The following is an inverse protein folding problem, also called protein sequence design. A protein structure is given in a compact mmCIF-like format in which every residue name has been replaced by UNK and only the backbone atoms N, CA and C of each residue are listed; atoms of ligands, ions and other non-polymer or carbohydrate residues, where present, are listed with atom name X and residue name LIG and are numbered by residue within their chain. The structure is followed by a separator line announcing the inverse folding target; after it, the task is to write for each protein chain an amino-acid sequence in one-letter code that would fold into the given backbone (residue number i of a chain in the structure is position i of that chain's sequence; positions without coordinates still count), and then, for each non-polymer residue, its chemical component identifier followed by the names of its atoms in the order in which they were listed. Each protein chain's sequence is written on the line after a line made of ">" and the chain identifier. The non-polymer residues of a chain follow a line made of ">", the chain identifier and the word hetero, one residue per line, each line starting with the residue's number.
data_IF_481888978301
#
_entry.id   IF_481888978301
#
_cell.length_a   1.000
_cell.length_b   1.000
_cell.length_c   1.000
_cell.angle_alpha   90.00
_cell.angle_beta   90.00
_cell.angle_gamma   90.00
#
_symmetry.space_group_name_H-M   'P 1'
#
loop_
_entity.id
_entity.type
_entity.pdbx_description
1 polymer ?
#
# COMPACT_ATOMS: atom_id res chain seq x y z
N UNK A 1 17.85 20.36 -14.30
CA UNK A 1 16.36 19.23 -15.17
C UNK A 1 15.70 19.10 -13.76
N UNK A 2 14.45 18.78 -14.56
CA UNK A 2 13.21 19.19 -13.89
C UNK A 2 12.06 18.33 -12.30
N UNK A 3 13.66 18.07 -11.72
CA UNK A 3 12.82 17.92 -9.88
C UNK A 3 11.75 18.18 -9.79
N UNK A 4 11.20 19.58 -10.05
CA UNK A 4 9.99 19.85 -9.19
C UNK A 4 8.83 19.30 -10.22
N UNK A 5 8.79 18.94 -11.37
CA UNK A 5 7.81 18.16 -12.46
C UNK A 5 7.94 16.95 -12.22
N UNK A 6 8.33 16.49 -12.17
CA UNK A 6 8.69 14.75 -11.99
C UNK A 6 8.08 14.26 -10.36
N UNK A 7 8.50 14.72 -9.57
CA UNK A 7 8.37 15.29 -8.15
C UNK A 7 6.51 15.36 -7.74
N UNK A 8 6.19 16.04 -8.70
CA UNK A 8 4.69 16.66 -8.65
C UNK A 8 3.57 15.41 -9.34
N UNK A 9 4.28 14.91 -10.27
CA UNK A 9 4.26 13.68 -10.98
C UNK A 9 3.30 12.55 -10.14
N UNK A 10 4.93 12.26 -9.51
CA UNK A 10 4.79 10.86 -8.51
C UNK A 10 3.93 11.36 -7.13
N UNK A 11 4.38 12.49 -6.81
CA UNK A 11 2.90 12.89 -5.84
C UNK A 11 1.40 12.94 -6.21
N UNK A 12 1.11 12.99 -7.57
CA UNK A 12 -0.07 12.83 -7.77
C UNK A 12 -0.60 11.61 -8.07
N UNK A 13 0.65 10.69 -8.55
CA UNK A 13 0.61 9.15 -8.84
C UNK A 13 -0.11 8.38 -7.44
N UNK A 14 0.62 8.93 -6.10
CA UNK A 14 0.89 8.43 -4.76
C UNK A 14 -0.83 8.66 -4.36
N UNK A 15 -1.51 9.17 -5.22
CA UNK A 15 -3.07 9.32 -4.05
C UNK A 15 -3.89 8.46 -4.34
N UNK A 16 -3.92 8.15 -5.78
CA UNK A 16 -5.39 6.88 -6.23
C UNK A 16 -4.32 5.73 -5.50
N UNK A 17 -3.23 5.68 -5.50
CA UNK A 17 -2.64 4.56 -5.34
C UNK A 17 -3.07 4.07 -3.54
N UNK A 18 -2.91 4.73 -2.65
CA UNK A 18 -3.03 5.22 -1.79
C UNK A 18 -4.92 5.23 -1.10
N UNK A 19 -5.31 5.54 -1.96
CA UNK A 19 -7.10 5.81 -1.87
C UNK A 19 -7.08 3.80 -1.85
N UNK A 20 -6.69 3.37 -3.14
CA UNK A 20 -6.78 2.12 -3.59
C UNK A 20 -6.48 1.16 -1.77
N UNK A 21 -5.76 1.39 -2.12
CA UNK A 21 -5.09 0.54 -0.61
C UNK A 21 -6.15 0.70 1.02
N UNK A 22 -6.49 2.11 1.08
CA UNK A 22 -7.34 2.16 2.08
C UNK A 22 -8.57 1.69 1.77
N UNK A 23 -9.05 1.32 0.47
CA UNK A 23 -10.42 0.65 0.52
C UNK A 23 -10.87 0.08 0.29
N UNK A 24 -9.40 -1.25 -0.37
CA UNK A 24 -9.00 -2.49 -0.52
C UNK A 24 -9.18 -2.75 1.05
N UNK A 25 -8.28 -2.26 2.10
CA UNK A 25 -8.33 -2.37 3.42
C UNK A 25 -9.90 -2.54 3.97
N UNK A 26 -10.48 -1.43 3.88
CA UNK A 26 -11.88 -1.69 4.22
C UNK A 26 -12.55 -2.43 3.98
N UNK A 27 -12.65 -3.06 2.72
CA UNK A 27 -13.12 -4.15 1.77
C UNK A 27 -13.50 -5.51 2.40
N UNK A 28 -11.33 -5.68 2.65
CA UNK A 28 -11.18 -6.86 3.69
C UNK A 28 -12.10 -7.34 4.90
N UNK A 29 -12.12 -5.99 5.52
CA UNK A 29 -13.12 -6.41 6.67
C UNK A 29 -14.46 -7.04 6.80
N UNK A 30 -15.12 -6.82 5.56
CA UNK A 30 -16.63 -7.36 4.82
C UNK A 30 -16.55 -8.45 3.98
N UNK A 31 -16.12 -9.65 4.51
CA UNK A 31 -15.85 -10.64 3.63
C UNK A 31 -17.05 -11.36 3.08
N UNK A 32 -17.13 -10.72 1.30
CA UNK A 32 -18.33 -11.70 0.76
C UNK A 32 -19.49 -10.03 0.81
N UNK A 33 -19.18 -8.73 1.41
CA UNK A 33 -20.19 -7.39 1.81
C UNK A 33 -21.09 -7.72 2.62
N UNK A 34 -20.61 -8.85 3.60
CA UNK A 34 -21.52 -9.39 4.34
C UNK A 34 -21.01 -8.80 6.11
N UNK A 35 -21.38 -8.09 7.29
CA UNK A 35 -21.21 -7.65 8.46
C UNK A 35 -21.25 -8.99 9.12
N UNK A 36 -21.88 -9.77 9.03
CA UNK A 36 -21.93 -10.73 10.11
C UNK A 36 -20.76 -11.67 10.53
N UNK A 37 -19.74 -11.94 9.42
CA UNK A 37 -18.65 -12.56 9.28
C UNK A 37 -17.44 -11.86 10.29
N UNK A 38 -17.76 -10.27 10.45
CA UNK A 38 -16.83 -9.47 11.17
C UNK A 38 -17.77 -9.04 12.68
N UNK A 39 -18.81 -9.45 12.95
CA UNK A 39 -19.50 -9.38 14.07
C UNK A 39 -19.11 -10.66 14.76
N UNK A 40 -19.25 -12.00 14.36
CA UNK A 40 -18.46 -13.18 14.65
C UNK A 40 -17.15 -13.54 14.88
N UNK A 41 -16.36 -12.44 14.56
CA UNK A 41 -14.93 -12.80 14.54
C UNK A 41 -14.46 -13.17 13.37
N UNK A 42 -15.18 -13.83 12.55
CA UNK A 42 -14.73 -14.92 11.52
C UNK A 42 -14.05 -14.00 10.16
N UNK A 43 -12.67 -13.48 10.44
CA UNK A 43 -12.00 -12.82 9.41
C UNK A 43 -10.62 -13.39 9.74
N UNK A 44 -10.22 -13.08 8.41
CA UNK A 44 -8.73 -13.22 8.17
C UNK A 44 -7.57 -12.60 8.96
N UNK A 45 -6.75 -12.92 9.94
CA UNK A 45 -5.61 -12.75 10.81
C UNK A 45 -5.12 -11.01 10.17
N UNK A 46 -4.55 -11.48 8.76
CA UNK A 46 -3.60 -10.43 8.63
C UNK A 46 -4.54 -9.12 8.06
N UNK A 47 -5.70 -9.33 8.18
CA UNK A 47 -7.03 -7.96 8.10
C UNK A 47 -6.58 -7.34 8.88
N UNK A 48 -6.71 -7.33 10.26
CA UNK A 48 -6.47 -7.00 11.71
C UNK A 48 -5.06 -6.25 11.00
N UNK A 49 -4.27 -6.46 10.58
CA UNK A 49 -2.72 -5.68 10.93
C UNK A 49 -2.82 -4.32 9.73
N UNK A 50 -3.78 -4.19 9.42
CA UNK A 50 -4.64 -2.83 8.50
C UNK A 50 -3.44 -2.39 7.59
N UNK A 51 -2.26 -3.46 6.91
CA UNK A 51 -1.66 -2.80 5.82
C UNK A 51 -1.86 -2.17 4.73
N UNK A 52 -3.02 -2.09 4.07
CA UNK A 52 -3.42 -1.12 3.58
C UNK A 52 -3.85 -0.10 4.09
N UNK A 53 -4.62 -0.01 4.86
CA UNK A 53 -5.18 1.13 5.48
C UNK A 53 -3.87 1.92 5.97
N UNK A 54 -2.99 1.24 7.46
CA UNK A 54 -2.00 2.38 7.86
C UNK A 54 -0.83 2.48 6.76
N UNK A 55 -0.46 1.15 6.31
CA UNK A 55 0.92 1.36 5.44
C UNK A 55 0.64 1.47 4.20
N UNK A 56 0.06 1.83 3.47
CA UNK A 56 -0.12 1.80 2.01
C UNK A 56 -1.54 2.85 1.94
N UNK A 57 -1.58 3.22 2.59
CA UNK A 57 -2.45 4.39 2.74
C UNK A 57 -2.50 5.39 3.88
N UNK A 58 -2.64 5.73 4.97
CA UNK A 58 -2.04 6.97 5.72
C UNK A 58 0.08 7.13 5.44
N UNK A 59 0.55 5.99 6.02
CA UNK A 59 2.19 6.42 5.28
C UNK A 59 2.42 7.08 4.49
N UNK A 60 1.68 6.55 3.29
CA UNK A 60 1.74 6.86 1.97
C UNK A 60 1.24 8.48 1.80
N UNK A 61 0.45 8.46 2.21
CA UNK A 61 -0.19 9.92 1.94
C UNK A 61 0.48 10.87 2.63
N UNK A 62 0.78 10.71 3.80
CA UNK A 62 1.88 11.96 4.68
C UNK A 62 2.91 12.31 3.63
N UNK A 63 3.96 11.90 2.69
CA UNK A 63 5.13 12.51 1.89
C UNK A 63 3.90 12.51 0.16
N UNK A 64 2.87 11.82 -0.03
CA UNK A 64 2.58 12.48 -1.08
C UNK A 64 1.92 13.72 -0.96
N UNK A 65 1.44 14.17 0.21
CA UNK A 65 0.86 15.65 0.85
C UNK A 65 2.28 16.32 0.89
N UNK A 66 2.88 16.03 1.61
CA UNK A 66 4.50 17.15 1.46
C UNK A 66 4.89 17.13 0.46
N UNK A 67 5.47 16.36 -0.56
CA UNK A 67 5.71 16.43 -2.22
C UNK A 67 4.89 17.25 -2.93
N UNK A 68 3.63 17.07 -2.69
CA UNK A 68 2.51 17.82 -3.54
C UNK A 68 3.08 19.36 -3.55
N UNK A 69 3.14 19.98 -1.68
CA UNK A 69 3.16 21.28 -1.24
C UNK A 69 4.57 21.78 -2.01
N UNK A 70 5.49 20.77 -1.60
CA UNK A 70 6.49 21.77 -1.48
C UNK A 70 7.13 21.70 -3.23
N UNK A 71 6.40 21.13 -3.80
CA UNK A 71 6.77 20.70 -5.56
C UNK A 71 5.89 22.29 -6.09
N UNK A 72 4.87 23.12 -5.64
CA UNK A 72 4.31 24.28 -5.65
C UNK A 72 5.26 25.38 -6.06
N UNK A 73 6.14 25.20 -5.24
CA UNK A 73 6.92 26.50 -4.33
C UNK A 73 8.28 26.89 -4.90
N UNK A 74 8.57 26.08 -6.53
CA UNK A 74 8.95 26.35 -7.72
C UNK A 74 10.39 27.07 -7.12
N UNK A 75 11.00 27.69 -6.11
CA UNK A 75 12.64 27.20 -5.84
C UNK A 75 12.68 26.29 -4.96
N UNK A 76 14.25 25.69 -4.79
CA UNK A 76 14.81 25.15 -4.05
C UNK A 76 14.23 25.99 -2.46
N UNK A 77 13.37 25.17 -1.87
CA UNK A 77 13.08 24.86 -0.41
C UNK A 77 15.05 25.34 0.34
N UNK A 78 14.84 26.08 1.58
CA UNK A 78 16.04 25.66 2.29
C UNK A 78 16.48 24.10 2.39
N UNK A 79 17.94 23.80 2.59
CA UNK A 79 18.51 22.65 3.40
C UNK A 79 17.79 21.61 3.92
N UNK A 80 16.35 22.24 5.01
CA UNK A 80 16.02 21.61 5.58
C UNK A 80 14.57 21.06 5.48
N UNK A 81 13.84 21.57 3.99
CA UNK A 81 12.60 21.49 3.04
C UNK A 81 13.26 20.24 2.74
N UNK A 82 14.23 20.35 1.96
CA UNK A 82 15.05 19.02 0.92
C UNK A 82 14.70 17.80 1.77
N UNK A 83 16.00 17.89 3.17
CA UNK A 83 15.95 16.97 4.28
C UNK A 83 14.78 16.50 4.54
N UNK A 84 14.03 16.78 4.83
CA UNK A 84 12.51 16.73 5.08
C UNK A 84 11.88 16.05 3.97
N UNK A 85 12.14 16.29 2.82
CA UNK A 85 11.60 15.28 1.42
C UNK A 85 12.00 13.96 1.74
N UNK A 86 13.50 13.85 1.92
CA UNK A 86 13.61 12.36 2.13
C UNK A 86 13.51 11.56 3.19
N UNK A 87 12.80 12.11 4.24
CA UNK A 87 12.32 11.80 5.82
C UNK A 87 10.78 10.76 5.57
N UNK A 88 10.54 12.24 4.54
CA UNK A 88 8.65 11.44 4.43
C UNK A 88 8.87 10.49 3.51
N UNK A 89 9.76 10.76 2.23
CA UNK A 89 10.00 9.25 1.45
C UNK A 89 10.38 8.12 1.98
N UNK A 90 10.64 8.35 3.00
CA UNK A 90 11.41 6.93 3.78
C UNK A 90 10.00 5.90 4.72
N UNK A 91 9.40 7.15 5.07
CA UNK A 91 8.27 7.19 5.81
C UNK A 91 7.31 6.41 4.69
N UNK A 92 7.25 6.57 3.48
CA UNK A 92 6.52 6.39 2.62
C UNK A 92 6.67 4.78 1.65
N UNK A 93 7.86 4.62 2.12
CA UNK A 93 8.88 3.27 1.74
C UNK A 93 8.21 2.40 2.89
N UNK A 94 8.32 2.98 3.91
CA UNK A 94 8.26 2.08 5.09
C UNK A 94 7.02 1.19 4.99
N UNK A 95 6.20 2.43 4.88
CA UNK A 95 4.37 2.21 4.88
C UNK A 95 4.34 0.91 3.91
N UNK A 96 4.68 1.35 2.09
CA UNK A 96 4.48 0.26 1.78
C UNK A 96 5.18 -0.90 1.68
N UNK A 97 6.35 -0.78 2.30
CA UNK A 97 6.93 -2.55 2.56
C UNK A 97 5.77 -2.65 3.60
N UNK A 98 5.47 -2.41 4.55
CA UNK A 98 4.60 -2.97 5.67
C UNK A 98 3.45 -3.58 4.84
N UNK A 99 2.21 -2.65 4.16
CA UNK A 99 1.55 -3.15 3.38
C UNK A 99 1.88 -4.30 2.37
N UNK A 100 3.08 -4.38 1.59
CA UNK A 100 3.53 -5.46 0.87
C UNK A 100 3.90 -6.46 1.93
N UNK A 101 4.50 -6.37 2.66
CA UNK A 101 4.48 -7.73 4.02
C UNK A 101 3.26 -8.63 4.02
N UNK A 102 2.20 -7.52 4.79
CA UNK A 102 0.92 -8.12 5.27
C UNK A 102 0.38 -8.69 3.78
N UNK A 103 -0.19 -8.09 2.56
CA UNK A 103 -0.46 -8.28 1.76
C UNK A 103 0.41 -9.62 1.06
N UNK A 104 1.72 -10.20 1.06
CA UNK A 104 2.37 -11.39 1.43
C UNK A 104 1.15 -12.07 2.11
N UNK A 105 1.63 -12.38 2.89
CA UNK A 105 1.10 -12.84 4.14
C UNK A 105 -0.34 -13.21 3.89
N UNK A 106 -1.10 -12.60 4.10
CA UNK A 106 -2.86 -12.63 3.26
C UNK A 106 -2.95 -13.32 2.19
N UNK A 107 -2.35 -13.73 1.24
CA UNK A 107 -2.04 -14.32 0.15
C UNK A 107 -1.44 -15.97 0.23
N UNK A 108 -0.35 -15.57 1.20
CA UNK A 108 0.45 -17.03 1.48
C UNK A 108 -0.79 -18.04 2.46
N UNK A 109 -1.06 -17.36 3.60
CA UNK A 109 -1.75 -18.17 4.04
C UNK A 109 -3.45 -18.24 4.02
N UNK A 110 -3.81 -17.47 2.97
CA UNK A 110 -5.20 -17.66 2.55
C UNK A 110 -6.28 -17.15 3.35
N UNK A 111 -7.37 -17.21 3.22
CA UNK A 111 -8.65 -16.74 3.53
C UNK A 111 -9.28 -17.63 4.81
N UNK A 112 -9.75 -17.18 5.85
CA UNK A 112 -10.58 -18.23 6.65
C UNK A 112 -11.95 -17.93 6.40
N UNK A 113 -12.00 -19.70 6.05
CA UNK A 113 -13.44 -19.87 5.63
C UNK A 113 -14.01 -20.84 6.51
N UNK A 114 -15.06 -21.22 5.98
CA UNK A 114 -15.83 -22.69 7.11
C UNK A 114 -15.82 -23.88 6.03
N UNK A 115 -15.26 -24.83 6.62
CA UNK A 115 -14.74 -25.80 5.79
C UNK A 115 -15.56 -26.91 6.69
N UNK A 116 -16.94 -27.41 5.78
CA UNK A 116 -17.55 -28.49 6.34
C UNK A 116 -18.73 -27.06 7.21
N UNK A 117 -17.95 -27.53 8.72
CA UNK A 117 -18.96 -27.06 10.06
C UNK A 117 -17.48 -26.58 10.82
N UNK A 118 -16.61 -26.49 10.30
CA UNK A 118 -15.23 -25.70 11.51
C UNK A 118 -14.73 -24.64 10.40
N UNK A 119 -14.22 -23.73 10.99
CA UNK A 119 -13.65 -22.20 10.47
C UNK A 119 -12.30 -22.95 10.57
N UNK A 120 -11.93 -22.97 9.41
CA UNK A 120 -10.40 -22.69 9.36
C UNK A 120 -9.58 -21.98 8.04
N UNK A 121 -8.54 -21.98 8.23
CA UNK A 121 -7.61 -21.35 6.87
C UNK A 121 -6.79 -22.85 6.14
N UNK A 122 -7.25 -23.06 5.19
CA UNK A 122 -7.50 -24.55 4.62
C UNK A 122 -5.95 -24.74 3.89
N UNK A 123 -6.00 -23.25 3.57
CA UNK A 123 -4.81 -23.01 2.33
C UNK A 123 -3.26 -22.83 3.41
N UNK A 124 -3.63 -22.63 4.54
CA UNK A 124 -2.21 -22.13 5.37
C UNK A 124 -1.12 -23.45 5.30
N UNK A 125 0.42 -23.40 4.92
CA UNK A 125 1.23 -24.74 5.06
C UNK A 125 0.93 -25.42 3.73
N UNK A 126 -0.16 -25.49 2.88
CA UNK A 126 -0.13 -26.48 2.02
C UNK A 126 0.60 -26.32 1.05
N UNK A 127 1.09 -27.50 0.00
CA UNK A 127 2.51 -27.35 -0.89
C UNK A 127 1.55 -26.88 -2.49
N UNK A 128 0.03 -26.35 -2.63
CA UNK A 128 -0.01 -26.39 -3.74
C UNK A 128 -0.54 -24.97 -3.50
N UNK A 129 -0.04 -24.04 -4.39
CA UNK A 129 -0.34 -22.88 -4.28
C UNK A 129 -2.06 -22.44 -5.30
N UNK A 130 -2.91 -22.22 -4.55
CA UNK A 130 -4.54 -22.32 -4.60
C UNK A 130 -4.31 -20.93 -4.92
N UNK A 131 -2.93 -20.32 -5.61
CA UNK A 131 -2.97 -18.75 -6.42
C UNK A 131 -3.35 -19.15 -7.38
N UNK A 132 -2.95 -20.06 -7.68
CA UNK A 132 -3.23 -20.57 -9.65
C UNK A 132 -4.01 -21.91 -9.37
N UNK A 133 -4.48 -22.25 -8.73
CA UNK A 133 -5.43 -23.67 -9.28
C UNK A 133 -6.62 -23.40 -8.22
N UNK A 134 -7.32 -23.02 -8.91
CA UNK A 134 -8.86 -22.89 -8.57
C UNK A 134 -10.09 -24.22 -8.29
N UNK A 135 -9.19 -25.29 -8.68
CA UNK A 135 -9.77 -26.64 -8.35
C UNK A 135 -10.29 -27.11 -6.75
N UNK A 136 -9.71 -26.05 -5.60
CA UNK A 136 -9.67 -26.60 -4.41
C UNK A 136 -10.82 -25.37 -3.48
N UNK A 137 -10.82 -24.22 -4.56
CA UNK A 137 -11.49 -23.05 -4.15
C UNK A 137 -12.74 -23.41 -3.72
N UNK A 138 -13.82 -24.43 -3.92
CA UNK A 138 -15.05 -25.47 -3.37
C UNK A 138 -14.98 -25.64 -2.05
N UNK A 139 -13.53 -25.88 -1.66
CA UNK A 139 -13.72 -26.70 0.06
C UNK A 139 -14.21 -25.63 0.69
N UNK A 140 -14.20 -23.91 0.42
CA UNK A 140 -14.52 -22.75 1.08
C UNK A 140 -16.02 -22.94 1.10
N UNK A 141 -16.89 -23.35 1.90
CA UNK A 141 -18.45 -23.57 1.59
C UNK A 141 -18.88 -22.01 1.95
N UNK A 142 -18.60 -21.10 2.73
CA UNK A 142 -18.97 -19.76 3.53
C UNK A 142 -17.78 -19.25 3.84
N UNK A 143 -17.59 -18.10 3.79
CA UNK A 143 -18.09 -16.86 2.82
C UNK A 143 -18.20 -17.32 1.40
N UNK A 144 -19.30 -17.10 0.48
CA UNK A 144 -18.77 -17.74 -1.05
C UNK A 144 -18.63 -16.75 -1.77
N UNK A 145 -17.24 -17.20 -2.50
CA UNK A 145 -16.28 -17.03 -3.56
C UNK A 145 -15.23 -15.93 -2.40
N UNK A 146 -15.05 -16.29 -1.33
CA UNK A 146 -14.16 -15.66 -0.34
C UNK A 146 -12.51 -15.93 -0.82
N UNK A 147 -12.12 -16.94 -1.85
CA UNK A 147 -11.16 -17.26 -1.78
C UNK A 147 -10.54 -16.20 -3.04
N UNK A 148 -11.86 -16.19 -3.69
CA UNK A 148 -11.57 -14.90 -5.02
C UNK A 148 -11.37 -13.64 -4.17
N UNK A 149 -12.36 -12.92 -3.55
CA UNK A 149 -12.86 -11.77 -2.64
C UNK A 149 -10.44 -12.03 -2.16
N UNK A 150 -10.53 -12.80 -1.63
CA UNK A 150 -9.05 -12.51 -0.70
C UNK A 150 -8.02 -12.61 -1.83
N UNK A 151 -7.91 -13.51 -2.84
CA UNK A 151 -6.57 -12.99 -3.98
C UNK A 151 -6.91 -11.54 -4.77
N UNK A 152 -8.39 -11.19 -4.79
CA UNK A 152 -8.45 -9.75 -5.96
C UNK A 152 -8.11 -8.73 -4.73
N UNK A 153 -8.13 -8.77 -3.29
CA UNK A 153 -7.73 -7.63 -2.84
C UNK A 153 -6.77 -7.14 -2.35
N UNK A 154 -6.00 -8.67 -1.88
CA UNK A 154 -4.90 -8.91 -1.40
C UNK A 154 -3.63 -8.81 -2.65
N UNK A 155 -3.89 -8.74 -3.77
CA UNK A 155 -3.46 -9.26 -4.94
C UNK A 155 -3.55 -7.75 -5.18
N UNK A 156 -4.13 -6.47 -4.91
CA UNK A 156 -4.29 -5.15 -5.40
C UNK A 156 -3.25 -5.11 -4.28
N UNK A 157 -3.57 -4.72 -3.31
CA UNK A 157 -2.70 -4.40 -2.31
C UNK A 157 -1.00 -4.53 -2.51
N UNK A 158 -0.82 -6.35 -2.73
CA UNK A 158 0.70 -6.28 -3.28
C UNK A 158 0.80 -5.44 -4.76
N UNK A 159 -0.11 -5.43 -5.73
CA UNK A 159 0.22 -4.28 -6.83
C UNK A 159 0.65 -3.28 -6.32
N UNK A 160 -0.66 -2.44 -5.85
CA UNK A 160 -0.57 -0.96 -5.17
C UNK A 160 0.63 -0.68 -4.49
N UNK A 161 0.93 -1.10 -3.60
CA UNK A 161 2.62 -1.29 -2.78
C UNK A 161 3.99 -1.56 -3.34
N UNK A 162 3.86 -2.30 -4.09
CA UNK A 162 4.73 -2.22 -5.21
C UNK A 162 5.06 -1.09 -5.96
N UNK A 163 4.09 -0.42 -6.33
CA UNK A 163 4.42 0.59 -7.26
C UNK A 163 4.36 1.90 -5.75
N UNK A 164 3.58 2.10 -4.92
CA UNK A 164 3.90 3.12 -3.87
C UNK A 164 6.23 2.72 -3.37
N UNK A 165 6.45 1.58 -3.27
CA UNK A 165 7.54 1.60 -2.95
C UNK A 165 8.81 2.19 -4.41
N UNK A 166 8.30 1.61 -5.20
CA UNK A 166 8.95 2.28 -6.79
C UNK A 166 9.19 3.61 -6.57
N UNK A 167 7.83 4.43 -6.69
CA UNK A 167 7.46 5.71 -6.65
C UNK A 167 8.16 6.18 -5.42
N UNK A 168 7.92 6.08 -3.89
CA UNK A 168 8.44 6.53 -3.24
C UNK A 168 10.28 6.44 -3.12
N UNK A 169 10.71 5.41 -3.62
CA UNK A 169 12.24 5.32 -3.84
C UNK A 169 12.78 6.55 -4.58
N UNK A 170 12.35 6.54 -5.77
CA UNK A 170 12.59 7.35 -6.75
C UNK A 170 12.16 8.84 -6.77
N UNK A 171 11.47 9.23 -5.34
CA UNK A 171 11.57 10.19 -4.81
C UNK A 171 12.82 10.38 -3.74
N UNK A 172 12.77 9.46 -3.00
CA UNK A 172 13.98 9.58 -2.04
C UNK A 172 15.42 9.53 -2.89
N UNK A 173 15.75 9.53 -3.93
CA UNK A 173 16.73 9.23 -4.71
C UNK A 173 16.63 10.59 -5.83
N UNK A 174 15.46 11.28 -6.29
CA UNK A 174 15.00 13.05 -6.49
C UNK A 174 15.93 14.00 -5.21
N UNK A 175 14.94 13.31 -4.32
CA UNK A 175 15.40 14.66 -3.25
C UNK A 175 16.96 14.47 -2.62
N UNK A 176 17.84 13.28 -3.26
CA UNK A 176 19.22 13.29 -2.78
C UNK A 176 19.51 14.04 -3.49
N UNK A 177 19.49 13.88 -4.73
CA UNK A 177 20.27 14.67 -6.10
C UNK A 177 19.85 16.05 -5.88
N UNK A 178 18.67 16.48 -5.45
CA UNK A 178 18.67 17.89 -5.42
C UNK A 178 18.76 18.51 -4.25
N UNK A 179 19.56 17.42 -2.89
CA UNK A 179 20.34 17.97 -2.06
C UNK A 179 21.78 17.96 -2.27
N UNK A 180 22.01 17.29 -3.13
CA UNK A 180 23.99 17.53 -3.69
C UNK A 180 24.13 18.56 -4.80
N UNK A 181 22.97 18.85 -5.59
CA UNK A 181 23.55 19.22 -6.45
C UNK A 181 22.80 20.57 -7.10
N UNK A 182 21.89 20.93 -5.67
CA UNK A 182 21.03 22.25 -5.46
C UNK A 182 21.98 23.23 -5.25
N UNK A 183 22.83 24.02 -6.30
CA UNK A 183 23.58 25.15 -6.01
C UNK A 183 22.35 26.43 -5.97
N UNK A 184 22.21 26.81 -4.58
CA UNK A 184 21.24 28.06 -4.68
C UNK A 184 21.88 29.48 -5.36
N UNK A 185 21.83 29.46 -6.21
CA UNK A 185 21.79 31.04 -6.96
C UNK A 185 20.47 31.99 -6.34
N UNK A 186 20.66 32.73 -5.74
CA UNK A 186 19.78 33.58 -5.21
C UNK A 186 19.58 34.42 -6.64
N UNK A 187 18.03 34.00 -6.45
CA UNK A 187 17.80 35.04 -7.85
C UNK A 187 16.81 36.38 -6.47
N UNK A 188 18.08 37.22 -6.37
CA UNK A 188 17.19 38.51 -6.04
C UNK A 188 16.28 39.35 -6.19
N UNK A 189 15.65 39.83 -5.53
CA UNK A 189 14.59 41.00 -6.02
C UNK A 189 15.04 41.58 -7.46
N UNK A 190 14.18 41.63 -8.44
CA UNK A 190 14.23 42.41 -9.37
C UNK A 190 12.91 43.07 -9.83
#
# INVERSE_FOLDING_TARGET
>A
MCTGKCSRCIAVTLYPLAAISIICNIVLFFPGGDIKYAKDGHITEEVYYMGGLVGGGLMVLIPALYIHLTGQQGCCGNRCGMFLSIVFAAVGVAGALYSFIVAVLGLQNGPLCKVILVWTTPFKNNDRSYLTDDTWWGTCVEPKNIVQFNIGLFGTLLATSCLQVILCAIQMINGLFGCLCGTCTDKGPL
#
